data_IF_127558745422
#
_entry.id   IF_127558745422
#
_cell.length_a   1.000
_cell.length_b   1.000
_cell.length_c   1.000
_cell.angle_alpha   90.00
_cell.angle_beta   90.00
_cell.angle_gamma   90.00
#
_symmetry.space_group_name_H-M   'P 1'
#
loop_
_entity.id
_entity.type
_entity.pdbx_description
1 polymer ?
#
# COMPACT_ATOMS: atom_id res chain seq x y z
N UNK A 1 58.84 -19.30 -20.75
CA UNK A 1 58.46 -18.34 -19.79
C UNK A 1 56.96 -17.82 -20.66
N UNK A 2 55.94 -18.64 -20.71
CA UNK A 2 55.70 -18.31 -18.96
C UNK A 2 54.49 -17.27 -19.02
N UNK A 3 53.25 -17.30 -19.78
CA UNK A 3 51.78 -17.11 -19.74
C UNK A 3 51.51 -16.96 -18.25
N UNK A 4 50.80 -16.53 -17.15
CA UNK A 4 49.34 -15.92 -17.17
C UNK A 4 48.78 -14.62 -16.92
N UNK A 5 47.65 -14.12 -17.19
CA UNK A 5 46.47 -15.18 -17.13
C UNK A 5 45.08 -14.39 -17.44
N UNK A 6 43.76 -14.51 -17.64
CA UNK A 6 42.54 -14.35 -17.75
C UNK A 6 42.34 -13.28 -16.74
N UNK A 7 41.56 -12.64 -16.80
CA UNK A 7 40.18 -11.69 -15.87
C UNK A 7 39.02 -12.00 -16.64
N UNK A 8 38.22 -13.24 -16.03
CA UNK A 8 37.43 -12.94 -14.98
C UNK A 8 36.49 -11.82 -14.74
N UNK A 9 35.13 -12.51 -15.45
CA UNK A 9 33.99 -11.43 -15.40
C UNK A 9 33.55 -10.97 -14.00
N UNK A 10 32.76 -9.93 -13.69
CA UNK A 10 32.30 -9.46 -12.94
C UNK A 10 30.68 -9.03 -13.96
N UNK A 11 29.59 -10.27 -13.23
CA UNK A 11 28.32 -10.17 -13.22
C UNK A 11 27.93 -9.44 -12.30
N UNK A 12 27.14 -8.38 -12.63
CA UNK A 12 26.02 -7.45 -11.51
C UNK A 12 25.11 -7.30 -12.35
N UNK A 13 24.06 -8.63 -12.09
CA UNK A 13 22.37 -8.58 -12.07
C UNK A 13 22.17 -7.26 -11.19
N UNK A 14 21.82 -6.50 -11.29
CA UNK A 14 21.25 -5.82 -9.94
C UNK A 14 19.83 -6.94 -9.53
N UNK A 15 20.24 -7.51 -8.41
CA UNK A 15 19.18 -8.05 -7.24
C UNK A 15 19.57 -6.24 -6.21
N UNK A 16 17.68 -6.13 -6.09
CA UNK A 16 17.75 -5.63 -4.96
C UNK A 16 16.12 -5.86 -4.37
N UNK A 17 16.72 -7.19 -4.56
CA UNK A 17 15.90 -7.86 -3.19
C UNK A 17 16.04 -7.35 -1.74
N UNK A 18 15.25 -6.56 -1.02
CA UNK A 18 15.39 -6.28 0.29
C UNK A 18 14.38 -5.32 0.43
N UNK A 19 12.92 -6.33 0.56
CA UNK A 19 11.83 -6.26 1.45
C UNK A 19 11.40 -7.38 1.98
N UNK A 20 12.19 -7.67 3.04
CA UNK A 20 12.07 -9.17 3.79
C UNK A 20 10.85 -8.55 5.34
N UNK A 21 9.18 -8.78 4.23
CA UNK A 21 8.37 -8.52 5.13
C UNK A 21 7.67 -9.96 6.01
N UNK A 22 8.86 -10.51 7.02
CA UNK A 22 8.71 -11.24 7.67
C UNK A 22 7.57 -11.16 8.31
N UNK A 23 6.92 -12.65 8.63
CA UNK A 23 5.13 -12.48 8.54
C UNK A 23 5.07 -11.91 10.07
N UNK A 24 4.23 -10.74 10.01
CA UNK A 24 3.51 -9.84 11.55
C UNK A 24 2.34 -9.43 11.08
N UNK A 25 1.28 -10.15 11.55
CA UNK A 25 -0.20 -9.58 11.54
C UNK A 25 -0.81 -10.96 11.94
N UNK A 26 -1.14 -12.30 12.89
CA UNK A 26 -2.09 -12.49 13.71
C UNK A 26 -3.18 -11.52 14.41
N UNK A 27 -3.45 -10.28 13.71
CA UNK A 27 -4.20 -9.41 13.62
C UNK A 27 -4.94 -9.36 12.80
N UNK A 28 -6.09 -9.35 12.80
CA UNK A 28 -7.55 -8.73 12.22
C UNK A 28 -7.12 -6.92 11.36
N UNK A 29 -6.54 -7.36 10.39
CA UNK A 29 -6.15 -6.20 9.57
C UNK A 29 -7.32 -6.04 8.07
N UNK A 30 -7.61 -4.49 7.69
CA UNK A 30 -8.08 -4.31 7.10
C UNK A 30 -7.79 -3.03 6.34
N UNK A 31 -8.25 -2.81 5.02
CA UNK A 31 -7.65 -1.87 4.00
C UNK A 31 -8.13 -1.95 2.72
N UNK A 32 -7.55 -1.02 2.00
CA UNK A 32 -7.58 -1.24 0.55
C UNK A 32 -6.44 -1.78 -0.11
N UNK A 33 -6.04 -2.47 -1.40
CA UNK A 33 -5.36 -3.52 -2.22
C UNK A 33 -5.46 -2.39 -3.74
N UNK A 34 -4.38 -1.82 -3.90
CA UNK A 34 -4.57 -0.70 -4.77
C UNK A 34 -3.82 -1.72 -5.80
N UNK A 35 -4.20 -1.65 -7.47
CA UNK A 35 -3.43 -1.32 -8.35
C UNK A 35 -1.92 -0.58 -8.82
N UNK A 36 -1.10 -1.91 -8.92
CA UNK A 36 0.33 -1.23 -9.08
C UNK A 36 0.25 -0.49 -10.41
N UNK A 37 -0.87 -0.51 -11.57
CA UNK A 37 -0.70 0.10 -12.73
C UNK A 37 -0.57 1.79 -12.58
N UNK A 38 -1.04 2.26 -10.92
CA UNK A 38 -1.05 3.83 -10.90
C UNK A 38 -0.72 4.13 -9.27
N UNK A 39 0.79 3.96 -10.11
CA UNK A 39 1.88 3.87 -8.37
C UNK A 39 1.47 5.20 -8.12
N UNK A 40 1.35 6.93 -8.02
CA UNK A 40 1.28 7.85 -7.65
C UNK A 40 0.18 7.51 -6.34
N UNK A 41 -1.13 7.02 -7.29
CA UNK A 41 -2.02 7.10 -6.45
C UNK A 41 -1.95 5.99 -5.54
N UNK A 42 -1.31 5.07 -5.50
CA UNK A 42 -1.32 3.81 -4.53
C UNK A 42 -0.63 4.90 -3.08
N UNK A 43 0.41 5.53 -3.85
CA UNK A 43 1.34 6.08 -2.63
C UNK A 43 0.44 7.07 -1.72
N UNK A 44 -0.63 7.88 -2.71
CA UNK A 44 -1.15 9.48 -2.04
C UNK A 44 -2.43 8.66 -0.99
N UNK A 45 -2.79 7.36 -1.32
CA UNK A 45 -3.50 6.74 -0.31
C UNK A 45 -3.55 6.12 0.82
N UNK A 46 -2.05 5.61 0.80
CA UNK A 46 -0.80 5.31 1.84
C UNK A 46 -0.71 6.55 2.83
N UNK A 47 -0.34 7.49 2.12
CA UNK A 47 -0.06 8.46 3.05
C UNK A 47 -1.62 9.02 3.50
N UNK A 48 -2.19 9.04 2.62
CA UNK A 48 -3.74 9.70 3.75
C UNK A 48 -3.87 9.02 4.82
N UNK A 49 -3.87 7.37 4.34
CA UNK A 49 -4.23 6.60 5.64
C UNK A 49 -3.37 6.30 6.67
N UNK A 50 -2.18 7.07 6.40
CA UNK A 50 -1.27 6.98 7.81
C UNK A 50 -1.78 7.92 8.17
N UNK A 51 -2.02 9.61 7.64
CA UNK A 51 -2.48 10.42 8.62
C UNK A 51 -3.71 10.23 9.04
N UNK A 52 -4.76 10.06 8.86
CA UNK A 52 -6.13 9.83 9.33
C UNK A 52 -6.49 8.67 10.13
N UNK A 53 -5.34 7.89 10.55
CA UNK A 53 -5.04 6.70 11.39
C UNK A 53 -3.80 7.21 11.89
N UNK A 54 -3.58 8.57 13.04
CA UNK A 54 -2.33 8.12 13.31
C UNK A 54 -2.40 7.35 14.79
N UNK A 55 -3.28 6.75 15.45
CA UNK A 55 -3.19 5.98 16.09
C UNK A 55 -2.85 4.40 16.06
N UNK A 56 -2.95 4.02 14.90
CA UNK A 56 -2.90 3.14 13.99
C UNK A 56 -1.65 2.76 13.88
N UNK A 57 -1.04 1.22 13.59
CA UNK A 57 0.16 1.01 12.81
C UNK A 57 -0.55 0.75 10.85
N UNK A 58 -0.06 1.68 10.45
CA UNK A 58 -0.36 1.46 8.84
C UNK A 58 0.88 0.49 8.30
N UNK A 59 0.85 -0.36 7.53
CA UNK A 59 1.75 -1.19 7.06
C UNK A 59 1.46 -1.60 5.50
N UNK A 60 2.31 -0.83 4.74
CA UNK A 60 2.04 -0.84 3.43
C UNK A 60 3.01 -1.69 3.02
N UNK A 61 2.48 -2.42 1.78
CA UNK A 61 3.29 -3.86 1.02
C UNK A 61 2.83 -3.74 -0.26
N UNK A 62 4.13 -3.64 -1.05
CA UNK A 62 4.40 -3.29 -2.36
C UNK A 62 4.93 -4.55 -3.02
N UNK A 63 3.85 -5.03 -4.03
CA UNK A 63 3.95 -5.73 -4.76
C UNK A 63 4.59 -6.18 -6.25
N UNK A 64 4.56 -4.91 -6.61
CA UNK A 64 4.74 -4.64 -8.38
C UNK A 64 3.45 -4.68 -8.92
N UNK A 65 2.51 -5.29 -8.89
CA UNK A 65 1.38 -5.42 -9.37
C UNK A 65 0.34 -4.91 -8.65
N UNK A 66 0.67 -4.78 -7.43
CA UNK A 66 -0.35 -4.02 -6.39
C UNK A 66 0.36 -3.80 -5.06
N UNK A 67 -0.48 -2.68 -4.44
CA UNK A 67 -0.13 -2.27 -3.06
C UNK A 67 -0.94 -2.55 -2.34
N UNK A 68 -1.23 -3.01 -0.91
CA UNK A 68 -1.85 -2.84 0.07
C UNK A 68 -1.47 -2.69 0.95
N UNK A 69 -2.52 -2.07 1.47
CA UNK A 69 -2.38 -1.08 2.91
C UNK A 69 -2.94 -1.52 3.89
N UNK A 70 -2.50 -2.01 4.91
CA UNK A 70 -3.27 -2.37 6.00
C UNK A 70 -2.88 -1.97 7.50
N UNK A 71 -4.31 -2.06 7.92
CA UNK A 71 -4.81 -1.12 9.38
C UNK A 71 -5.48 -1.83 10.01
N UNK A 72 -4.95 -1.75 11.44
CA UNK A 72 -5.47 -3.06 12.53
C UNK A 72 -7.01 -2.53 13.15
N UNK A 73 -8.42 -3.27 12.52
CA UNK A 73 -9.33 -3.26 12.51
C UNK A 73 -10.54 -2.46 12.18
N UNK A 74 -9.78 -0.89 12.01
CA UNK A 74 -10.24 0.06 11.11
C UNK A 74 -9.51 0.92 10.51
N UNK A 75 -9.63 1.00 8.83
CA UNK A 75 -8.75 1.86 8.35
C UNK A 75 -9.78 3.30 8.12
N UNK A 76 -9.53 4.60 7.72
CA UNK A 76 -10.06 5.13 7.49
C UNK A 76 -9.05 5.91 6.24
N UNK A 77 -9.85 6.44 4.99
CA UNK A 77 -9.37 7.29 3.84
C UNK A 77 -10.32 8.47 4.04
N UNK A 78 -9.69 9.67 4.47
CA UNK A 78 -10.94 10.81 3.58
C UNK A 78 -10.66 11.66 2.22
N UNK A 79 -11.61 12.45 2.04
CA UNK A 79 -11.10 12.70 0.67
C UNK A 79 -10.15 13.95 0.77
N UNK A 80 -10.34 15.00 2.44
CA UNK A 80 -9.61 15.77 2.35
C UNK A 80 -8.03 15.96 2.14
N UNK A 81 -7.78 14.22 2.76
CA UNK A 81 -6.36 13.73 3.38
C UNK A 81 -5.80 13.74 2.07
N UNK A 82 -6.43 12.95 0.93
CA UNK A 82 -6.10 12.25 -0.26
C UNK A 82 -6.11 13.23 -1.26
N UNK A 83 -6.77 14.64 -0.85
CA UNK A 83 -6.49 16.03 -2.23
C UNK A 83 -5.60 16.14 -1.38
N UNK A 84 -5.23 16.23 -0.25
CA UNK A 84 -4.02 17.46 0.35
C UNK A 84 -2.55 16.60 -0.86
N UNK A 85 -2.88 15.06 -0.54
CA UNK A 85 -1.32 14.52 -1.09
C UNK A 85 -1.59 14.44 -2.77
N UNK A 86 -2.48 14.65 -3.25
CA UNK A 86 -2.33 14.88 -4.73
C UNK A 86 -2.74 16.16 -4.96
N UNK A 87 -2.33 16.97 -4.14
CA UNK A 87 -2.50 18.59 -4.70
C UNK A 87 -3.80 18.85 -5.69
N UNK A 88 -4.58 18.13 -5.76
CA UNK A 88 -6.11 18.36 -6.39
C UNK A 88 -7.36 17.83 -6.05
N UNK A 89 -8.35 18.34 -6.34
CA UNK A 89 -9.51 17.61 -6.00
C UNK A 89 -9.84 16.45 -6.55
N UNK A 90 -10.43 15.77 -5.88
CA UNK A 90 -10.11 14.56 -6.02
C UNK A 90 -11.84 13.42 -5.31
N UNK A 91 -12.61 12.51 -6.50
CA UNK A 91 -13.71 11.99 -5.93
C UNK A 91 -13.21 10.89 -5.70
N UNK A 92 -13.40 10.18 -4.26
CA UNK A 92 -13.42 9.20 -3.72
C UNK A 92 -14.14 8.41 -4.37
N UNK A 93 -15.09 8.02 -5.56
CA UNK A 93 -15.52 7.05 -6.54
C UNK A 93 -14.39 6.83 -7.47
N UNK A 94 -13.36 7.62 -7.98
CA UNK A 94 -12.66 7.58 -8.46
C UNK A 94 -11.59 6.95 -8.47
N UNK A 95 -12.15 6.41 -7.22
CA UNK A 95 -10.86 5.35 -6.74
C UNK A 95 -11.30 3.75 -7.19
N UNK A 96 -12.71 3.58 -6.85
CA UNK A 96 -13.11 2.19 -7.76
C UNK A 96 -11.96 1.84 -8.66
N UNK A 97 -11.63 2.11 -9.88
CA UNK A 97 -11.06 1.28 -10.94
C UNK A 97 -9.62 1.27 -10.74
N UNK A 98 -8.96 2.15 -9.65
CA UNK A 98 -7.60 1.31 -8.87
C UNK A 98 -7.50 0.95 -7.98
N UNK A 99 -8.83 0.89 -7.26
CA UNK A 99 -9.24 -0.41 -6.38
C UNK A 99 -9.21 -2.08 -6.97
N UNK A 100 -7.64 -2.96 -6.70
CA UNK A 100 -7.60 -4.26 -7.17
C UNK A 100 -9.13 -5.21 -6.06
N UNK A 101 -9.02 -4.97 -4.93
CA UNK A 101 -9.21 -5.59 -3.99
C UNK A 101 -9.53 -4.88 -1.74
N UNK A 102 -10.39 -5.48 -1.59
CA UNK A 102 -9.40 -4.99 0.11
C UNK A 102 -10.17 -5.65 0.97
N UNK A 103 -9.45 -5.68 2.46
CA UNK A 103 -9.82 -6.51 3.56
C UNK A 103 -10.95 -5.88 4.41
N UNK A 104 -11.47 -6.87 4.86
CA UNK A 104 -12.79 -6.23 6.31
C UNK A 104 -14.01 -5.67 5.25
N UNK A 105 -15.24 -5.28 6.20
CA UNK A 105 -16.13 -4.22 5.61
C UNK A 105 -15.99 -2.97 4.99
N UNK A 106 -16.54 -2.60 4.36
CA UNK A 106 -16.22 -1.35 3.52
C UNK A 106 -17.42 -0.64 3.84
N UNK A 107 -17.53 0.78 4.31
CA UNK A 107 -18.75 2.00 4.28
C UNK A 107 -17.60 3.34 3.40
N UNK A 108 -18.92 3.33 2.15
CA UNK A 108 -18.62 4.28 1.62
C UNK A 108 -19.38 5.61 1.74
N UNK A 109 -18.90 6.98 1.71
CA UNK A 109 -19.46 7.88 1.30
C UNK A 109 -18.19 9.04 0.28
N UNK A 110 -19.12 10.14 0.21
CA UNK A 110 -18.62 11.06 -1.12
C UNK A 110 -17.25 11.62 -0.04
N UNK A 111 -17.52 11.68 1.56
CA UNK A 111 -16.35 12.28 1.92
C UNK A 111 -15.10 11.27 2.55
N UNK A 112 -15.67 9.89 3.08
CA UNK A 112 -14.50 9.02 3.72
C UNK A 112 -15.44 7.78 3.14
N UNK A 113 -14.10 7.12 3.34
CA UNK A 113 -14.37 5.76 3.33
C UNK A 113 -14.15 4.91 3.98
N UNK A 114 -14.65 3.79 4.84
CA UNK A 114 -13.94 3.48 6.21
C UNK A 114 -13.85 1.82 6.12
N UNK A 115 -12.98 0.83 5.60
CA UNK A 115 -12.73 -0.01 6.29
C UNK A 115 -12.71 -0.37 7.48
N UNK A 116 -13.41 -1.74 7.51
CA UNK A 116 -13.44 -2.33 9.35
C UNK A 116 -14.17 -3.24 9.64
N UNK A 117 -13.85 -4.19 10.80
CA UNK A 117 -14.35 -5.52 11.58
C UNK A 117 -15.53 -4.49 11.76
N UNK A 118 -16.90 -5.53 11.60
CA UNK A 118 -17.74 -5.98 12.67
C UNK A 118 -17.40 -6.85 13.85
N UNK A 119 -17.78 -6.40 14.80
CA UNK A 119 -17.54 -7.69 16.18
C UNK A 119 -17.79 -8.55 15.66
N UNK A 120 -17.56 -10.28 15.60
CA UNK A 120 -18.06 -11.17 16.55
C UNK A 120 -17.94 -10.84 18.04
N UNK A 121 -19.28 -10.46 18.60
CA UNK A 121 -19.57 -11.23 20.12
C UNK A 121 -18.90 -12.45 20.25
#
# INVERSE_FOLDING_TARGET
MTAPGTGTGASTRADTGAGVGTGAGTGRAVGPVMRGTDGELADAVAAAIERDNPDAQVVVDDQGGYVRIAVPRRCVLTRGSLEEELGREFRLSALEPALASFAGRLRQTEEQWVWYLERRD
#
